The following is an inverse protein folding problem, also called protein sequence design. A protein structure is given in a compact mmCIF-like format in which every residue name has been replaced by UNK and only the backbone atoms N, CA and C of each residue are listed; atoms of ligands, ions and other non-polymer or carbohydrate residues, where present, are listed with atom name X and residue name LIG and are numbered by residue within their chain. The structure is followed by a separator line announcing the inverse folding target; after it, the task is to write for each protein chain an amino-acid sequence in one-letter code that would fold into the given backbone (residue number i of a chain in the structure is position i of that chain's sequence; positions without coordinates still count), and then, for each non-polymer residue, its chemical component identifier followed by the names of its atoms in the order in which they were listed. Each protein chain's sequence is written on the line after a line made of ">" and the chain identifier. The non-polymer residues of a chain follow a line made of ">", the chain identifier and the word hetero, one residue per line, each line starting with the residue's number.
data_IF_416192257461
#
_entry.id   IF_416192257461
#
_cell.length_a   1.000
_cell.length_b   1.000
_cell.length_c   1.000
_cell.angle_alpha   90.00
_cell.angle_beta   90.00
_cell.angle_gamma   90.00
#
_symmetry.space_group_name_H-M   'P 1'
#
loop_
_entity.id
_entity.type
_entity.pdbx_description
1 polymer ?
#
# COMPACT_ATOMS: atom_id res chain seq x y z
N UNK A 1 -10.36 18.35 -3.10
CA UNK A 1 -11.00 17.40 -1.97
C UNK A 1 -10.98 16.01 -2.60
N UNK A 2 -9.58 15.55 -2.85
CA UNK A 2 -9.20 14.78 -3.25
C UNK A 2 -8.93 13.45 -2.87
N UNK A 3 -9.27 12.40 -3.75
CA UNK A 3 -8.73 11.00 -2.75
C UNK A 3 -7.43 10.59 -3.69
N UNK A 4 -6.69 10.06 -2.78
CA UNK A 4 -4.92 9.86 -3.24
C UNK A 4 -5.46 7.97 -3.36
N UNK A 5 -4.90 8.13 -4.90
CA UNK A 5 -4.66 6.67 -5.34
C UNK A 5 -3.14 6.23 -5.85
N UNK A 6 -2.51 5.27 -5.60
CA UNK A 6 -1.00 5.04 -5.66
C UNK A 6 -1.23 3.10 -6.34
N UNK A 7 -0.56 2.96 -7.18
CA UNK A 7 -0.31 1.61 -7.48
C UNK A 7 0.66 1.51 -8.13
N UNK A 8 1.44 -0.04 -7.97
CA UNK A 8 2.52 -0.98 -8.13
C UNK A 8 2.65 -1.98 -8.46
N UNK A 9 2.85 -2.61 -9.68
CA UNK A 9 2.95 -3.98 -9.99
C UNK A 9 4.44 -4.68 -9.43
N UNK A 10 4.11 -5.80 -8.46
CA UNK A 10 5.60 -6.48 -8.00
C UNK A 10 5.60 -8.15 -8.40
N UNK A 11 5.59 -8.63 -9.56
CA UNK A 11 5.89 -9.59 -9.99
C UNK A 11 4.44 -9.95 -10.63
N UNK A 12 3.79 -11.11 -9.98
CA UNK A 12 2.40 -11.42 -10.16
C UNK A 12 1.48 -10.89 -8.99
N UNK A 13 1.66 -9.54 -8.61
CA UNK A 13 0.45 -8.96 -7.63
C UNK A 13 0.65 -7.61 -7.46
N UNK A 14 -0.65 -6.97 -7.96
CA UNK A 14 -0.37 -5.98 -8.27
C UNK A 14 -0.80 -5.45 -6.13
N UNK A 15 -0.11 -3.88 -6.18
CA UNK A 15 -0.49 -3.47 -4.47
C UNK A 15 -1.13 -1.84 -5.25
N UNK A 16 -2.46 -1.96 -4.33
CA UNK A 16 -2.97 -0.28 -4.43
C UNK A 16 -3.13 -0.06 -3.17
N UNK A 17 -2.35 1.45 -2.79
CA UNK A 17 -2.75 2.32 -1.58
C UNK A 17 -3.99 3.08 -2.18
N UNK A 18 -5.11 3.35 -1.40
CA UNK A 18 -6.14 4.44 -1.26
C UNK A 18 -6.02 5.04 -0.17
N UNK A 19 -5.81 6.33 -0.25
CA UNK A 19 -6.03 6.99 1.08
C UNK A 19 -7.00 8.26 0.70
N UNK A 20 -8.44 8.24 1.40
CA UNK A 20 -9.68 9.32 1.06
C UNK A 20 -8.66 10.20 1.83
N UNK A 21 -9.31 11.78 1.64
CA UNK A 21 -9.36 12.63 2.00
C UNK A 21 -10.21 12.56 3.11
N UNK A 22 -9.12 13.64 4.02
CA UNK A 22 -9.98 13.74 5.31
C UNK A 22 -10.19 12.37 6.60
N UNK A 23 -9.59 11.34 5.98
CA UNK A 23 -9.90 10.03 6.89
C UNK A 23 -7.98 10.23 6.81
N UNK A 24 -7.86 9.49 8.45
CA UNK A 24 -6.51 9.38 8.70
C UNK A 24 -6.29 7.54 8.39
N UNK A 25 -6.84 7.09 7.74
CA UNK A 25 -6.55 5.35 7.24
C UNK A 25 -6.35 5.39 5.78
N UNK A 26 -5.67 4.48 5.23
CA UNK A 26 -5.00 4.11 4.35
C UNK A 26 -5.61 2.41 4.54
N UNK A 27 -5.76 2.73 2.63
CA UNK A 27 -6.56 0.92 2.27
C UNK A 27 -5.13 0.20 1.76
N UNK A 28 -4.95 -0.78 2.19
CA UNK A 28 -3.90 -1.47 1.15
C UNK A 28 -4.72 -2.58 0.60
N UNK A 29 -4.75 -2.67 -0.97
CA UNK A 29 -5.04 -3.44 -1.58
C UNK A 29 -4.00 -4.47 -2.17
N UNK A 30 -4.06 -5.69 -2.29
CA UNK A 30 -3.02 -6.65 -2.56
C UNK A 30 -3.59 -7.79 -3.50
N UNK A 31 -3.72 -7.29 -4.90
CA UNK A 31 -4.20 -8.38 -5.90
C UNK A 31 -3.26 -9.25 -6.55
N UNK A 32 -3.88 -10.62 -6.18
CA UNK A 32 -2.63 -11.41 -6.77
C UNK A 32 -3.51 -12.17 -7.90
N UNK A 33 -2.86 -12.49 -8.84
CA UNK A 33 -3.32 -12.46 -10.49
C UNK A 33 -3.82 -14.10 -10.28
N UNK A 34 -3.07 -15.31 -9.39
CA UNK A 34 -3.30 -16.58 -9.02
C UNK A 34 -4.54 -16.90 -8.00
N UNK A 35 -4.84 -15.86 -6.86
CA UNK A 35 -5.52 -16.11 -5.68
C UNK A 35 -6.41 -14.96 -5.65
N UNK A 36 -6.75 -13.76 -6.77
CA UNK A 36 -7.63 -12.86 -6.78
C UNK A 36 -7.19 -11.66 -5.41
N UNK A 37 -8.08 -11.11 -5.66
CA UNK A 37 -8.09 -9.84 -4.78
C UNK A 37 -8.32 -10.14 -2.82
N UNK A 38 -6.90 -10.25 -2.39
CA UNK A 38 -6.97 -10.70 -0.90
C UNK A 38 -7.83 -9.39 -0.36
N UNK A 39 -8.50 -9.58 1.22
CA UNK A 39 -9.18 -8.58 2.16
C UNK A 39 -8.19 -7.61 2.11
N UNK A 40 -8.68 -6.13 1.53
CA UNK A 40 -7.87 -4.77 1.73
C UNK A 40 -7.62 -4.51 3.70
N UNK A 41 -6.08 -3.96 3.55
CA UNK A 41 -5.90 -4.30 5.10
C UNK A 41 -6.11 -2.46 5.38
N UNK A 42 -6.81 -2.25 6.74
CA UNK A 42 -6.66 -1.14 6.62
C UNK A 42 -5.35 -0.60 7.91
N UNK A 43 -4.81 0.58 7.33
CA UNK A 43 -4.09 0.98 8.52
C UNK A 43 -3.89 2.79 8.73
N UNK A 44 -3.95 3.03 9.68
CA UNK A 44 -4.02 4.14 10.67
C UNK A 44 -2.74 4.72 9.88
N UNK A 45 -2.79 6.27 9.47
CA UNK A 45 -1.42 6.83 8.46
C UNK A 45 -1.37 8.45 9.57
N UNK A 46 -1.90 8.75 10.71
CA UNK A 46 -1.80 9.71 11.91
C UNK A 46 -0.21 9.65 12.12
N UNK A 47 0.33 8.51 12.33
CA UNK A 47 1.82 8.87 12.93
C UNK A 47 2.63 9.62 11.43
N UNK A 48 2.08 9.22 10.21
CA UNK A 48 3.12 10.05 9.22
C UNK A 48 2.52 11.25 9.26
N UNK A 49 1.29 11.75 8.65
CA UNK A 49 0.65 12.85 9.10
C UNK A 49 1.35 14.02 9.95
N UNK A 50 1.34 13.91 11.46
CA UNK A 50 1.94 14.14 12.47
C UNK A 50 2.95 14.18 12.23
N UNK A 51 3.86 13.21 11.90
CA UNK A 51 5.86 13.64 11.27
C UNK A 51 5.15 14.73 10.29
N UNK A 52 4.09 15.22 9.83
CA UNK A 52 4.36 16.36 8.81
C UNK A 52 4.47 16.07 7.03
N UNK A 53 4.57 14.94 7.01
CA UNK A 53 4.35 14.08 5.82
C UNK A 53 3.06 14.74 5.14
N UNK A 54 3.18 14.63 3.61
CA UNK A 54 1.58 15.09 2.88
C UNK A 54 1.31 13.64 2.84
N UNK A 55 0.05 13.73 2.07
CA UNK A 55 -0.80 12.70 1.97
C UNK A 55 -0.32 11.85 0.43
N UNK A 56 0.55 12.56 -0.71
CA UNK A 56 1.18 11.87 -1.07
C UNK A 56 2.35 10.83 -0.95
N UNK A 57 2.89 11.58 -0.22
CA UNK A 57 4.34 11.37 0.54
C UNK A 57 3.80 10.19 1.20
N UNK A 58 3.27 9.81 2.03
CA UNK A 58 2.23 8.75 3.00
C UNK A 58 1.64 7.62 1.97
N UNK A 59 1.49 7.98 1.08
CA UNK A 59 0.64 7.21 -0.06
C UNK A 59 1.78 6.68 -1.07
N UNK A 60 2.63 7.42 -1.29
CA UNK A 60 4.20 7.02 -1.74
C UNK A 60 5.25 5.88 -1.05
N UNK A 61 5.41 6.49 0.27
CA UNK A 61 5.93 5.66 1.05
C UNK A 61 5.37 4.58 1.61
N UNK A 62 4.11 4.25 1.85
CA UNK A 62 4.03 3.04 2.30
C UNK A 62 3.73 2.43 0.81
N UNK A 63 3.38 2.76 -0.56
CA UNK A 63 3.74 1.81 -1.67
C UNK A 63 5.31 1.17 -1.70
N UNK A 64 6.10 2.06 -1.51
CA UNK A 64 7.30 1.62 -1.71
C UNK A 64 7.40 0.18 -0.36
N UNK A 65 7.05 0.65 1.13
CA UNK A 65 7.19 -0.41 1.68
C UNK A 65 6.80 -1.65 1.68
N UNK A 66 5.57 -1.68 1.17
CA UNK A 66 4.48 -2.60 1.03
C UNK A 66 5.22 -3.59 -0.40
N UNK A 67 5.99 -2.97 -1.15
CA UNK A 67 5.90 -3.47 -2.64
C UNK A 67 7.68 -4.18 -2.32
N UNK A 68 8.18 -3.95 -1.35
CA UNK A 68 9.81 -4.29 -0.79
C UNK A 68 9.24 -5.31 0.37
N UNK A 69 8.41 -5.56 0.71
CA UNK A 69 7.91 -6.30 1.40
C UNK A 69 7.58 -7.63 0.89
N UNK A 70 7.00 -7.49 0.00
CA UNK A 70 6.48 -8.52 -1.46
C UNK A 70 7.88 -9.07 -2.01
N UNK A 71 8.09 -8.13 -2.77
CA UNK A 71 9.69 -8.64 -3.06
C UNK A 71 10.49 -9.68 -1.74
N UNK A 72 10.35 -9.18 -1.18
CA UNK A 72 11.09 -9.80 0.34
C UNK A 72 10.46 -11.25 0.90
N UNK A 73 9.21 -11.19 0.51
CA UNK A 73 8.34 -12.62 0.63
C UNK A 73 8.77 -13.44 -0.43
N UNK A 74 8.67 -12.98 -1.68
CA UNK A 74 8.97 -13.77 -3.00
C UNK A 74 10.36 -14.40 -2.63
N UNK A 75 11.35 -13.71 -2.06
CA UNK A 75 12.68 -14.46 -1.67
C UNK A 75 12.62 -15.37 -0.69
N UNK A 76 11.47 -15.48 0.13
CA UNK A 76 11.36 -16.08 0.86
C UNK A 76 10.91 -17.61 0.58
N UNK A 77 9.91 -17.61 0.07
CA UNK A 77 9.09 -18.81 -0.33
C UNK A 77 9.92 -19.79 -1.40
N UNK A 78 11.28 -19.10 -1.91
CA UNK A 78 12.05 -20.08 -3.02
C UNK A 78 13.30 -21.20 -1.91
N UNK A 79 12.96 -21.52 -0.88
CA UNK A 79 13.73 -21.64 0.27
C UNK A 79 13.53 -23.11 1.16
#
# INVERSE_FOLDING_TARGET
>A
MGSLSMCRVVGTRTVQIFLPDGTDIAKIYIVDEEYGARQPRSMSVRAYLDAGMTGEEVVRHMLSVVSASLEQVAHLDTH
#
